data_IF_060698171992
#
_entry.id   IF_060698171992
#
_cell.length_a   1.000
_cell.length_b   1.000
_cell.length_c   1.000
_cell.angle_alpha   90.00
_cell.angle_beta   90.00
_cell.angle_gamma   90.00
#
_symmetry.space_group_name_H-M   'P 1'
#
loop_
_entity.id
_entity.type
_entity.pdbx_description
1 polymer ?
#
# COMPACT_ATOMS: atom_id res chain seq x y z
N UNK A 1 -0.85 -7.19 9.49
CA UNK A 1 0.69 -6.66 10.38
C UNK A 1 0.57 -5.40 9.94
N UNK A 2 0.85 -4.39 11.18
CA UNK A 2 1.11 -3.54 11.54
C UNK A 2 2.04 -3.13 10.57
N UNK A 3 2.33 -1.75 9.71
CA UNK A 3 3.98 -0.95 9.67
C UNK A 3 4.34 0.51 10.15
N UNK A 4 5.70 0.46 9.95
CA UNK A 4 5.63 2.13 10.74
C UNK A 4 6.24 2.42 9.23
N UNK A 5 6.14 2.80 8.58
CA UNK A 5 6.98 3.31 7.63
C UNK A 5 8.00 4.48 7.72
N UNK A 6 9.01 4.84 6.90
CA UNK A 6 9.98 5.74 6.79
C UNK A 6 10.85 5.77 5.41
N UNK A 7 11.26 6.76 4.95
CA UNK A 7 12.31 7.22 3.92
C UNK A 7 13.89 7.56 4.54
N UNK A 8 14.67 7.07 3.84
CA UNK A 8 16.05 6.83 4.39
C UNK A 8 17.04 8.25 3.54
N UNK A 9 16.48 8.03 1.98
CA UNK A 9 17.11 8.80 1.08
C UNK A 9 15.65 8.58 -0.34
N UNK A 10 15.50 9.42 -1.30
CA UNK A 10 14.48 10.13 -1.86
C UNK A 10 13.45 10.17 -1.08
N UNK A 11 12.39 10.06 -1.99
CA UNK A 11 11.00 10.58 -1.70
C UNK A 11 9.97 9.27 -2.35
N UNK A 12 8.91 8.82 -1.47
CA UNK A 12 7.73 7.78 -2.05
C UNK A 12 6.29 9.07 -1.56
N UNK A 13 4.97 8.25 -2.35
CA UNK A 13 3.98 8.71 -2.17
C UNK A 13 3.60 7.07 -1.21
N UNK A 14 2.99 7.05 -0.08
CA UNK A 14 2.95 5.62 0.92
C UNK A 14 1.29 6.17 0.74
N UNK A 15 0.55 4.84 0.56
CA UNK A 15 -1.11 4.53 0.87
C UNK A 15 -1.30 3.46 1.95
N UNK A 16 -2.14 3.87 3.05
CA UNK A 16 -2.95 3.03 3.18
C UNK A 16 -4.72 2.75 2.62
N UNK A 17 -5.34 1.52 2.60
CA UNK A 17 -6.27 1.84 2.28
C UNK A 17 -7.36 0.42 3.13
N UNK A 18 -8.34 1.18 3.90
CA UNK A 18 -9.26 0.49 4.69
C UNK A 18 -10.18 -0.55 4.13
N UNK A 19 -9.75 -1.31 4.54
CA UNK A 19 -10.38 -3.05 3.92
C UNK A 19 -11.34 -3.80 5.68
N UNK A 20 -11.02 -2.97 6.49
CA UNK A 20 -11.78 -3.74 8.10
C UNK A 20 -13.05 -3.55 7.63
N UNK A 21 -13.58 -4.80 7.43
CA UNK A 21 -15.39 -5.33 7.41
C UNK A 21 -15.90 -4.58 8.57
N UNK A 22 -17.47 -3.95 8.15
CA UNK A 22 -18.20 -3.31 8.90
C UNK A 22 -17.16 -1.42 8.72
N UNK A 23 -16.32 -1.13 8.33
CA UNK A 23 -15.54 0.15 8.84
C UNK A 23 -16.41 1.25 8.06
N UNK A 24 -16.95 2.57 8.52
CA UNK A 24 -17.61 3.29 7.25
C UNK A 24 -16.67 3.68 6.68
N UNK A 25 -15.03 3.64 6.49
CA UNK A 25 -14.32 3.88 5.37
C UNK A 25 -13.88 3.56 5.13
N UNK A 26 -14.16 1.75 5.25
CA UNK A 26 -14.20 0.54 3.89
C UNK A 26 -14.14 0.78 2.32
N UNK A 27 -12.99 0.87 1.73
CA UNK A 27 -12.73 0.81 0.19
C UNK A 27 -12.06 2.55 0.66
N UNK A 28 -11.97 2.94 1.36
CA UNK A 28 -11.13 4.79 1.29
C UNK A 28 -9.44 4.44 1.42
N UNK A 29 -8.92 5.59 1.15
CA UNK A 29 -7.26 5.01 1.03
C UNK A 29 -6.77 6.85 2.00
N UNK A 30 -5.81 6.79 2.14
CA UNK A 30 -5.20 7.95 2.73
C UNK A 30 -3.78 7.69 1.95
N UNK A 31 -3.10 9.02 1.47
CA UNK A 31 -2.16 8.52 0.95
C UNK A 31 -1.00 9.86 2.00
N UNK A 32 0.19 9.53 2.08
CA UNK A 32 0.95 10.89 2.26
C UNK A 32 2.01 10.62 1.53
N UNK A 33 3.16 12.12 1.58
CA UNK A 33 4.49 11.61 0.73
C UNK A 33 5.58 11.70 2.00
N UNK A 34 6.39 10.70 1.88
CA UNK A 34 7.46 10.29 3.05
C UNK A 34 8.67 10.55 2.05
N UNK A 35 9.79 11.55 3.12
CA UNK A 35 11.46 11.71 2.08
C UNK A 35 11.79 11.59 3.17
N UNK A 36 13.29 11.36 2.64
CA UNK A 36 14.79 11.44 3.29
C UNK A 36 14.80 13.38 4.45
N UNK A 37 14.26 14.14 4.14
CA UNK A 37 14.33 15.59 4.56
C UNK A 37 13.41 15.48 5.73
N UNK A 38 12.01 15.38 5.65
CA UNK A 38 11.33 15.57 6.63
C UNK A 38 11.44 14.35 7.74
N UNK A 39 12.00 13.29 7.46
CA UNK A 39 12.04 12.01 8.37
C UNK A 39 10.51 11.86 8.97
N UNK A 40 9.59 12.03 8.27
CA UNK A 40 7.95 11.53 9.15
C UNK A 40 8.43 10.14 8.97
N UNK A 41 7.65 9.41 9.86
CA UNK A 41 6.91 8.30 9.96
C UNK A 41 5.40 8.00 9.33
N UNK A 42 4.89 6.96 8.76
CA UNK A 42 3.69 6.28 8.81
C UNK A 42 3.42 5.71 9.17
N UNK A 43 2.16 5.41 9.72
CA UNK A 43 2.12 4.44 10.34
C UNK A 43 0.71 3.87 10.18
N UNK A 44 0.86 2.49 9.38
CA UNK A 44 -0.30 1.65 8.80
C UNK A 44 -0.82 0.46 9.92
N UNK A 45 -1.86 0.42 10.43
CA UNK A 45 -2.51 -0.38 11.16
C UNK A 45 -2.83 -1.80 10.53
N UNK A 46 -3.16 -2.94 11.39
CA UNK A 46 -3.44 -3.78 11.14
C UNK A 46 -4.78 -3.78 10.86
N UNK A 47 -5.02 -4.87 9.42
CA UNK A 47 -6.31 -4.17 8.75
C UNK A 47 -6.57 -3.11 7.94
N UNK A 48 -5.36 -2.47 7.23
CA UNK A 48 -5.34 -2.01 6.17
C UNK A 48 -4.02 -2.38 5.13
N UNK A 49 -4.32 -2.49 3.96
CA UNK A 49 -3.93 -2.53 2.77
C UNK A 49 -2.90 -1.29 2.70
N UNK A 50 -1.76 -1.78 2.52
CA UNK A 50 -0.10 -1.09 2.74
C UNK A 50 0.33 -0.88 1.12
N UNK A 51 0.68 0.42 0.40
CA UNK A 51 1.04 0.30 -0.98
C UNK A 51 2.23 1.28 -1.11
N UNK A 52 3.34 1.89 -2.10
CA UNK A 52 3.75 3.19 -2.01
C UNK A 52 4.17 3.13 -3.74
N UNK A 53 4.13 4.46 -4.33
CA UNK A 53 4.85 4.93 -5.47
C UNK A 53 6.46 5.91 -5.08
N UNK A 54 7.20 4.80 -5.51
CA UNK A 54 8.85 5.78 -5.95
C UNK A 54 8.26 7.03 -6.94
N UNK A 55 8.47 8.37 -6.17
CA UNK A 55 8.31 9.62 -7.26
C UNK A 55 9.46 10.41 -7.23
N UNK A 56 10.60 9.63 -6.86
CA UNK A 56 12.25 10.14 -6.53
C UNK A 56 12.76 9.33 -8.44
N UNK A 57 13.36 10.39 -8.74
CA UNK A 57 13.56 9.49 -9.83
C UNK A 57 15.16 9.16 -9.46
N UNK A 58 16.15 9.16 -9.19
CA UNK A 58 16.72 8.34 -8.89
C UNK A 58 16.91 7.13 -7.83
N UNK A 59 15.32 6.43 -7.31
CA UNK A 59 14.80 5.99 -7.00
C UNK A 59 14.85 5.96 -5.09
N UNK A 60 14.00 5.13 -4.32
CA UNK A 60 14.15 5.98 -2.92
C UNK A 60 14.31 4.38 -2.16
N UNK A 61 15.08 4.43 -0.79
CA UNK A 61 14.84 3.59 0.18
C UNK A 61 13.81 3.38 1.44
N UNK A 62 13.12 2.90 1.30
CA UNK A 62 12.21 2.57 2.57
C UNK A 62 12.49 1.67 3.65
N UNK A 63 12.22 1.80 4.66
CA UNK A 63 12.54 1.27 5.80
C UNK A 63 11.11 1.12 6.44
N UNK A 64 10.60 -0.43 6.97
CA UNK A 64 9.35 -0.24 7.60
C UNK A 64 10.04 -1.07 9.00
N UNK A 65 9.04 -0.77 10.06
CA UNK A 65 9.22 -1.95 11.16
C UNK A 65 7.63 -2.43 11.16
N UNK A 66 7.76 -4.05 11.39
CA UNK A 66 6.26 -4.87 11.51
C UNK A 66 6.14 -5.14 12.93
N UNK A 67 4.89 -5.21 13.39
CA UNK A 67 4.57 -5.84 14.17
C UNK A 67 4.83 -7.28 14.65
N UNK A 68 4.69 -8.00 13.34
CA UNK A 68 4.95 -9.43 13.21
C UNK A 68 6.36 -9.68 12.35
N UNK A 69 5.91 -10.78 12.45
CA UNK A 69 7.36 -11.66 11.40
C UNK A 69 6.53 -12.13 10.02
N UNK A 70 7.29 -12.05 9.20
CA UNK A 70 6.99 -12.58 7.50
C UNK A 70 6.00 -13.83 7.85
N UNK A 71 5.16 -14.08 6.83
CA UNK A 71 4.78 -14.75 6.81
C UNK A 71 4.23 -14.85 5.56
N UNK A 72 4.51 -15.36 4.28
CA UNK A 72 3.87 -15.72 3.05
C UNK A 72 2.37 -16.26 2.75
N UNK A 73 1.84 -16.86 4.06
CA UNK A 73 0.77 -17.31 3.50
C UNK A 73 -0.24 -16.22 3.96
N UNK A 74 0.13 -15.38 4.68
CA UNK A 74 -0.76 -14.56 5.64
C UNK A 74 -1.09 -13.18 4.74
N UNK A 75 -0.11 -13.44 3.89
CA UNK A 75 -0.29 -11.96 2.93
C UNK A 75 -1.31 -11.91 1.60
N UNK A 76 -1.71 -10.94 1.46
CA UNK A 76 -2.62 -10.26 0.47
C UNK A 76 -2.32 -9.53 -0.01
N UNK A 77 -2.97 -9.11 -1.35
CA UNK A 77 -3.09 -7.77 -2.06
C UNK A 77 -3.90 -7.90 -2.74
N UNK A 78 -4.32 -6.90 -3.65
CA UNK A 78 -5.34 -6.23 -4.59
C UNK A 78 -4.29 -5.40 -5.51
N UNK A 79 -5.42 -5.28 -7.11
CA UNK A 79 -4.72 -4.21 -8.15
C UNK A 79 -4.22 -2.98 -7.36
N UNK A 80 -2.64 -2.53 -7.52
CA UNK A 80 -2.33 -1.35 -6.72
C UNK A 80 -3.12 -0.41 -8.40
N UNK A 81 -4.21 -0.49 -9.37
CA UNK A 81 -4.77 0.27 -9.89
C UNK A 81 -6.13 0.00 -10.16
N UNK A 82 -7.04 -0.82 -9.09
CA UNK A 82 -8.16 -0.80 -8.85
C UNK A 82 -8.90 0.06 -8.82
N UNK A 83 -10.01 0.26 -10.00
CA UNK A 83 -10.97 1.51 -10.32
C UNK A 83 -11.85 1.82 -9.42
N UNK A 84 -11.89 1.12 -7.80
CA UNK A 84 -13.08 0.87 -6.87
C UNK A 84 -12.72 1.76 -5.91
N UNK A 85 -11.13 1.06 -5.62
CA UNK A 85 -10.43 2.10 -4.40
C UNK A 85 -10.06 3.51 -4.96
N UNK A 86 -9.76 3.58 -6.48
CA UNK A 86 -9.00 4.61 -7.54
C UNK A 86 -8.13 5.67 -6.85
N UNK A 87 -6.96 4.89 -6.20
CA UNK A 87 -5.90 5.99 -5.37
C UNK A 87 -5.66 6.41 -6.52
N UNK A 88 -5.47 7.87 -5.75
CA UNK A 88 -4.70 9.05 -6.40
C UNK A 88 -3.02 9.34 -6.63
N UNK A 89 -2.77 8.19 -7.44
CA UNK A 89 -1.25 7.93 -7.54
C UNK A 89 -0.74 9.10 -8.29
N UNK A 90 0.73 9.82 -8.02
CA UNK A 90 1.25 11.03 -8.22
C UNK A 90 1.44 10.56 -10.23
N UNK A 91 2.67 9.75 -10.30
CA UNK A 91 2.73 9.43 -11.52
C UNK A 91 1.52 7.90 -12.04
N UNK A 92 0.74 8.83 -13.23
CA UNK A 92 -0.51 8.87 -14.27
C UNK A 92 0.09 7.64 -15.23
N UNK A 93 1.28 8.35 -15.92
CA UNK A 93 1.64 7.02 -17.27
C UNK A 93 2.43 6.02 -16.37
N UNK A 94 1.06 4.70 -16.68
CA UNK A 94 1.11 3.41 -16.10
C UNK A 94 2.61 2.66 -16.83
N UNK A 95 3.54 3.12 -18.15
CA UNK A 95 4.31 2.76 -18.76
C UNK A 95 5.50 3.06 -17.68
N UNK A 96 5.59 4.02 -17.38
CA UNK A 96 6.46 4.49 -16.39
C UNK A 96 7.08 4.12 -15.08
N UNK A 97 5.33 2.97 -14.66
CA UNK A 97 5.30 2.55 -13.41
C UNK A 97 6.08 0.99 -13.53
N UNK A 98 7.09 0.84 -12.59
CA UNK A 98 7.40 -0.50 -12.62
C UNK A 98 6.39 -1.26 -11.23
N UNK A 99 5.93 -2.61 -11.64
CA UNK A 99 5.06 -3.41 -10.81
C UNK A 99 5.90 -4.43 -10.83
N UNK A 100 5.94 -5.39 -9.92
CA UNK A 100 6.00 -7.07 -9.81
C UNK A 100 5.40 -7.85 -10.65
N UNK A 101 5.18 -8.81 -10.80
CA UNK A 101 4.74 -9.97 -11.34
C UNK A 101 3.70 -9.96 -10.13
N UNK A 102 4.14 -10.63 -9.12
CA UNK A 102 3.14 -10.60 -8.35
C UNK A 102 1.99 -10.07 -8.20
N UNK A 103 2.31 -8.27 -8.23
CA UNK A 103 1.45 -7.32 -7.85
C UNK A 103 0.32 -7.73 -9.09
N UNK A 104 0.77 -7.45 -10.01
CA UNK A 104 0.40 -7.49 -11.70
C UNK A 104 -0.61 -8.65 -11.47
N UNK A 105 -0.54 -9.18 -10.60
CA UNK A 105 -1.82 -10.78 -10.85
C UNK A 105 -2.91 -10.30 -9.61
N UNK A 106 -2.29 -9.39 -9.16
CA UNK A 106 -3.99 -9.01 -7.92
C UNK A 106 -5.07 -9.07 -8.33
N UNK A 107 -6.43 -9.39 -8.18
CA UNK A 107 -6.94 -8.73 -8.64
C UNK A 107 -7.95 -7.53 -7.50
N UNK A 108 -8.82 -7.04 -8.60
CA UNK A 108 -9.72 -5.91 -7.69
C UNK A 108 -10.56 -6.18 -6.55
N UNK A 109 -10.47 -5.70 -5.62
CA UNK A 109 -11.31 -5.09 -4.24
C UNK A 109 -12.78 -6.31 -4.36
N UNK A 110 -13.43 -5.75 -5.45
CA UNK A 110 -14.96 -6.25 -5.39
C UNK A 110 -14.59 -8.04 -5.75
N UNK A 111 -13.68 -8.49 -6.49
CA UNK A 111 -13.38 -9.72 -6.94
C UNK A 111 -12.43 -10.48 -5.91
N UNK A 112 -12.65 -10.26 -4.83
CA UNK A 112 -11.48 -10.89 -3.84
C UNK A 112 -12.97 -11.80 -3.13
N UNK A 113 -12.32 -13.18 -2.84
CA UNK A 113 -13.16 -13.99 -1.79
C UNK A 113 -14.01 -13.53 -0.89
N UNK A 114 -15.11 -13.33 -0.45
CA UNK A 114 -15.53 -12.74 0.99
C UNK A 114 -14.74 -13.55 2.24
N UNK A 115 -14.41 -14.49 2.10
CA UNK A 115 -13.66 -15.23 3.24
C UNK A 115 -12.18 -14.65 3.51
N UNK A 116 -11.47 -14.12 2.35
CA UNK A 116 -10.61 -13.33 2.69
C UNK A 116 -10.60 -12.21 3.19
N UNK A 117 -11.75 -11.35 3.01
CA UNK A 117 -12.05 -10.13 3.48
C UNK A 117 -12.68 -10.35 5.12
N UNK A 118 -13.02 -11.64 5.76
CA UNK A 118 -13.85 -12.13 6.99
C UNK A 118 -12.84 -12.21 7.82
N UNK A 119 -11.39 -12.43 7.37
CA UNK A 119 -10.04 -13.02 8.19
C UNK A 119 -9.43 -12.00 8.84
N UNK A 120 -10.07 -10.38 8.32
CA UNK A 120 -9.37 -9.13 8.77
C UNK A 120 -10.19 -8.26 9.73
#
# INVERSE_FOLDING_TARGET
MGKLVSVVSGKIFDVAVDIRKGSPTFGKWHGVVLDAESKTNFWIPDGFLHGFQCISPEGAHVTYKCSGVYDPKSEFGINPFDSDIAVDWPIKDQSKILVSERDKQHSDLKDLNPHVVQQI
#
